data_IF_834236858723
#
_entry.id   IF_834236858723
#
_cell.length_a   1.000
_cell.length_b   1.000
_cell.length_c   1.000
_cell.angle_alpha   90.00
_cell.angle_beta   90.00
_cell.angle_gamma   90.00
#
_symmetry.space_group_name_H-M   'P 1'
#
loop_
_entity.id
_entity.type
_entity.pdbx_description
1 polymer ?
#
# COMPACT_ATOMS: atom_id res chain seq x y z
N UNK A 1 7.20 -0.87 -19.33
CA UNK A 1 6.73 -0.70 -18.17
C UNK A 1 5.29 -0.91 -18.17
N UNK A 2 4.66 -1.93 -16.96
CA UNK A 2 2.90 -2.02 -17.03
C UNK A 2 2.29 -0.76 -16.52
N UNK A 3 1.15 -0.65 -17.24
CA UNK A 3 0.47 0.23 -17.20
C UNK A 3 0.25 0.39 -15.27
N UNK A 4 0.92 1.52 -14.38
CA UNK A 4 0.07 1.45 -13.08
C UNK A 4 -1.49 1.96 -13.17
N UNK A 5 -2.44 1.40 -12.36
CA UNK A 5 -3.66 1.16 -12.42
C UNK A 5 -4.48 1.58 -11.14
N UNK A 6 -5.24 1.85 -10.99
CA UNK A 6 -6.03 2.43 -9.73
C UNK A 6 -6.38 0.79 -9.29
N UNK A 7 -6.37 0.77 -7.99
CA UNK A 7 -6.26 -0.93 -7.33
C UNK A 7 -4.74 -1.67 -7.24
N UNK A 8 -3.69 -1.49 -8.45
CA UNK A 8 -2.68 -1.82 -8.32
C UNK A 8 -2.10 -2.21 -6.72
N UNK A 9 -1.36 -3.41 -6.37
CA UNK A 9 -0.91 -3.24 -5.54
C UNK A 9 0.50 -3.37 -5.47
N UNK A 10 1.25 -2.66 -5.22
CA UNK A 10 2.86 -1.99 -5.35
C UNK A 10 4.04 -2.45 -3.98
N UNK A 11 4.63 -3.76 -4.49
CA UNK A 11 5.76 -3.55 -3.17
C UNK A 11 6.76 -2.53 -3.62
N UNK A 12 6.49 -1.09 -2.68
CA UNK A 12 7.54 -0.06 -2.34
C UNK A 12 8.45 -0.02 -1.39
N UNK A 13 9.63 0.60 -1.51
CA UNK A 13 10.34 0.69 -0.26
C UNK A 13 9.98 1.75 0.45
N UNK A 14 9.39 1.77 1.29
CA UNK A 14 9.44 2.61 2.52
C UNK A 14 10.36 3.11 3.47
N UNK A 15 10.68 4.50 3.37
CA UNK A 15 12.03 4.89 3.80
C UNK A 15 11.73 4.95 5.35
N UNK A 16 12.87 4.74 6.13
CA UNK A 16 12.82 5.16 8.09
C UNK A 16 13.28 6.76 7.51
N UNK A 17 12.92 7.44 9.23
CA UNK A 17 13.13 8.51 9.49
C UNK A 17 14.75 8.89 9.16
N UNK A 18 15.91 7.75 9.44
CA UNK A 18 17.38 8.25 8.93
C UNK A 18 17.39 8.38 7.21
N UNK A 19 16.31 8.61 6.31
CA UNK A 19 16.62 8.44 4.90
C UNK A 19 17.35 7.67 4.10
N UNK A 20 18.44 6.68 4.57
CA UNK A 20 19.26 5.58 4.71
C UNK A 20 18.44 4.11 4.23
N UNK A 21 18.06 3.90 5.79
CA UNK A 21 17.33 2.32 5.36
C UNK A 21 15.99 2.90 4.68
N UNK A 22 15.62 1.32 4.84
CA UNK A 22 13.62 1.11 4.11
C UNK A 22 12.97 0.12 4.21
N UNK A 23 11.95 -0.16 4.55
CA UNK A 23 11.28 -1.37 4.11
C UNK A 23 10.51 -1.74 3.26
N UNK A 24 10.25 -2.67 2.84
CA UNK A 24 9.42 -2.97 1.28
C UNK A 24 8.65 -3.10 2.19
N UNK A 25 7.14 -2.60 1.99
CA UNK A 25 5.95 -2.12 2.24
C UNK A 25 4.83 -2.75 1.26
N UNK A 26 3.77 -3.26 1.19
CA UNK A 26 2.68 -3.41 0.18
C UNK A 26 2.05 -1.95 0.27
N UNK A 27 1.38 -1.71 -0.54
CA UNK A 27 0.93 -0.55 -1.16
C UNK A 27 -0.45 -0.54 -2.27
N UNK A 28 -1.68 0.58 -1.89
CA UNK A 28 -2.63 -0.05 -2.32
C UNK A 28 -2.80 1.38 -3.67
N UNK A 29 -2.28 1.47 -5.48
CA UNK A 29 -2.32 2.64 -5.46
C UNK A 29 -3.77 3.11 -5.79
N UNK A 30 -3.80 4.46 -5.59
CA UNK A 30 -4.96 5.44 -5.69
C UNK A 30 -5.08 6.16 -6.72
N UNK A 31 -3.94 7.04 -7.21
CA UNK A 31 -3.62 7.98 -7.95
C UNK A 31 -2.40 8.11 -8.68
N UNK A 32 -2.41 7.77 -10.14
CA UNK A 32 -1.22 7.83 -10.79
C UNK A 32 -1.14 9.41 -11.55
N UNK A 33 -0.14 10.13 -11.07
CA UNK A 33 0.35 11.36 -11.72
C UNK A 33 0.70 11.16 -12.89
N UNK A 34 0.50 12.39 -13.46
CA UNK A 34 1.03 12.71 -14.87
C UNK A 34 2.46 12.85 -15.54
N UNK A 35 3.31 13.25 -13.63
CA UNK A 35 4.62 14.02 -13.97
C UNK A 35 5.31 12.32 -13.18
N UNK A 36 4.97 11.52 -13.10
CA UNK A 36 5.17 10.38 -12.67
C UNK A 36 5.30 10.33 -11.40
N UNK A 37 4.68 11.17 -10.41
CA UNK A 37 4.77 10.87 -9.07
C UNK A 37 3.06 9.81 -9.19
N UNK A 38 3.38 8.98 -7.65
CA UNK A 38 2.04 7.96 -7.69
C UNK A 38 1.30 8.30 -6.15
N UNK A 39 -0.06 8.38 -5.91
CA UNK A 39 -0.46 8.13 -4.36
C UNK A 39 -0.71 6.96 -4.18
N UNK A 40 -0.36 6.48 -3.65
CA UNK A 40 -0.76 5.44 -2.54
C UNK A 40 -1.21 5.11 -1.35
N UNK A 41 -2.12 4.41 -0.70
CA UNK A 41 -2.59 4.22 0.69
C UNK A 41 -1.79 2.65 1.08
N UNK A 42 -1.21 2.67 2.32
CA UNK A 42 -0.57 2.07 3.41
C UNK A 42 -0.77 0.62 3.39
N UNK A 43 -0.38 -0.48 3.26
CA UNK A 43 -1.53 -1.64 3.40
C UNK A 43 -0.62 -2.69 4.62
N UNK A 44 -1.00 -2.77 5.60
CA UNK A 44 0.05 -2.99 6.98
C UNK A 44 -1.41 -4.43 7.21
N UNK A 45 -0.24 -5.41 7.97
CA UNK A 45 -0.94 -6.57 8.46
C UNK A 45 -1.25 -6.64 9.81
N UNK A 46 -0.50 -4.99 10.36
CA UNK A 46 -1.53 -4.63 11.95
C UNK A 46 -2.24 -3.91 11.49
N UNK A 47 -3.56 -5.18 12.38
CA UNK A 47 -4.93 -4.68 12.24
C UNK A 47 -5.55 -3.65 13.11
N UNK A 48 -5.81 -2.47 12.93
CA UNK A 48 -6.39 -1.33 13.75
C UNK A 48 -7.90 -1.25 13.73
N UNK A 49 -8.45 -0.89 14.41
CA UNK A 49 -10.13 -0.19 14.16
C UNK A 49 -10.11 1.15 14.44
N UNK A 50 -9.86 1.76 13.07
CA UNK A 50 -9.96 3.42 12.84
C UNK A 50 -10.95 3.40 12.00
N UNK A 51 -12.05 4.76 12.08
CA UNK A 51 -12.24 5.42 10.78
C UNK A 51 -11.91 5.10 9.86
N UNK A 52 -10.23 5.11 9.52
CA UNK A 52 -10.00 5.48 8.60
C UNK A 52 -8.92 4.16 7.60
N UNK A 53 -9.04 3.04 8.52
CA UNK A 53 -8.58 1.82 8.15
C UNK A 53 -9.57 1.00 7.20
N UNK A 54 -9.19 -0.06 6.21
CA UNK A 54 -10.54 -0.69 5.41
C UNK A 54 -9.68 -1.98 5.39
N UNK A 55 -10.76 -2.85 6.01
CA UNK A 55 -10.42 -4.65 5.78
C UNK A 55 -10.09 -5.23 4.47
N UNK A 56 -9.06 -5.51 4.03
CA UNK A 56 -9.11 -6.37 2.71
C UNK A 56 -9.59 -8.06 3.08
N UNK A 57 -10.62 -7.97 2.69
CA UNK A 57 -11.57 -9.50 2.67
C UNK A 57 -10.74 -10.58 1.87
N UNK A 58 -10.34 -10.73 0.72
CA UNK A 58 -9.55 -11.46 -0.57
C UNK A 58 -8.01 -11.44 -0.47
N UNK A 59 -7.77 -10.71 0.72
CA UNK A 59 -6.28 -10.32 1.20
C UNK A 59 -5.35 -11.39 0.23
N UNK A 60 -5.48 -13.15 0.31
CA UNK A 60 -4.47 -13.83 -0.85
C UNK A 60 -4.78 -13.94 -2.33
N UNK A 61 -6.17 -13.56 -2.88
CA UNK A 61 -6.41 -13.08 -3.98
C UNK A 61 -5.54 -11.73 -4.83
N UNK A 62 -5.47 -11.04 -3.99
CA UNK A 62 -4.43 -10.31 -4.07
C UNK A 62 -3.01 -10.10 -4.19
N UNK A 63 -2.86 -11.56 -3.72
CA UNK A 63 -1.27 -11.91 -3.09
C UNK A 63 -0.59 -11.36 -2.43
N UNK A 64 -1.89 -10.80 -0.95
CA UNK A 64 -0.86 -10.80 0.57
C UNK A 64 -0.77 -11.79 1.14
N UNK A 65 0.55 -11.71 1.91
CA UNK A 65 0.85 -13.30 2.66
C UNK A 65 -0.19 -13.13 4.43
N UNK A 66 -0.49 -12.05 4.77
CA UNK A 66 -1.41 -12.29 5.82
C UNK A 66 -2.49 -11.36 5.75
N UNK A 67 -3.73 -11.55 6.45
CA UNK A 67 -4.41 -11.02 6.77
C UNK A 67 -4.43 -8.98 6.93
N UNK A 68 -4.76 -8.28 6.06
CA UNK A 68 -4.35 -6.45 6.23
C UNK A 68 -5.29 -5.84 5.89
N UNK A 69 -4.95 -4.20 6.35
CA UNK A 69 -5.73 -3.17 5.83
C UNK A 69 -5.41 -2.33 5.28
N UNK A 70 -6.04 -1.53 4.65
CA UNK A 70 -5.55 -0.14 3.99
C UNK A 70 -5.65 0.55 4.88
N UNK A 71 -4.53 1.74 5.20
CA UNK A 71 -4.59 2.69 6.69
C UNK A 71 -4.52 3.54 5.85
N UNK A 72 -5.02 4.68 5.66
CA UNK A 72 -5.22 6.00 5.21
C UNK A 72 -4.96 7.00 6.63
N UNK A 73 -4.72 6.46 7.85
CA UNK A 73 -3.93 7.47 9.20
C UNK A 73 -3.14 8.38 8.78
#
# INVERSE_FOLDING_TARGET
MDKLNFGDILLLKFPFTDGHTYKRRPALLINNCDDGDIIVCRITSKIYDTPQDVLINEWEKCGLKLPSICSCT
#
